data_IF_730673599925
#
_entry.id   IF_730673599925
#
_cell.length_a   1.000
_cell.length_b   1.000
_cell.length_c   1.000
_cell.angle_alpha   90.00
_cell.angle_beta   90.00
_cell.angle_gamma   90.00
#
_symmetry.space_group_name_H-M   'P 1'
#
loop_
_entity.id
_entity.type
_entity.pdbx_description
1 polymer ?
#
# COMPACT_ATOMS: atom_id res chain seq x y z
N UNK A 1 4.48 -4.68 -8.56
CA UNK A 1 3.55 -5.31 -9.85
C UNK A 1 2.02 -5.11 -9.41
N UNK A 2 1.73 -4.44 -10.15
CA UNK A 2 -0.14 -4.21 -10.22
C UNK A 2 -0.60 -4.29 -11.75
N UNK A 3 -1.75 -5.61 -11.54
CA UNK A 3 -2.22 -6.37 -12.75
C UNK A 3 -3.75 -6.22 -12.88
N UNK A 4 -4.27 -5.85 -13.87
CA UNK A 4 -5.96 -5.99 -13.94
C UNK A 4 -6.06 -6.97 -14.19
N UNK A 5 -7.49 -7.75 -13.91
CA UNK A 5 -7.83 -9.09 -14.40
C UNK A 5 -9.16 -8.69 -15.34
N UNK A 6 -9.71 -7.18 -15.70
CA UNK A 6 -10.52 -6.59 -16.79
C UNK A 6 -10.15 -5.70 -16.84
N UNK A 7 -10.89 -4.86 -17.95
CA UNK A 7 -10.80 -3.65 -18.34
C UNK A 7 -11.19 -2.95 -17.06
N UNK A 8 -10.43 -1.61 -16.82
CA UNK A 8 -10.46 -0.52 -15.93
C UNK A 8 -10.64 0.72 -16.76
N UNK A 9 -12.30 0.91 -16.73
CA UNK A 9 -12.10 2.65 -16.95
C UNK A 9 -11.67 3.57 -15.73
N UNK A 10 -11.68 4.99 -16.02
CA UNK A 10 -11.34 6.08 -15.30
C UNK A 10 -12.86 5.85 -13.96
N UNK A 11 -13.70 5.53 -14.38
CA UNK A 11 -14.70 5.62 -13.42
C UNK A 11 -14.98 4.48 -12.89
N UNK A 12 -14.69 3.23 -13.14
CA UNK A 12 -14.32 2.09 -12.52
C UNK A 12 -13.09 2.27 -11.40
N UNK A 13 -12.03 3.04 -11.74
CA UNK A 13 -11.12 3.25 -10.47
C UNK A 13 -10.02 2.50 -10.56
N UNK A 14 -8.99 2.98 -11.55
CA UNK A 14 -7.43 2.38 -11.87
C UNK A 14 -6.81 2.84 -10.46
N UNK A 15 -5.56 2.45 -10.75
CA UNK A 15 -4.49 2.82 -9.71
C UNK A 15 -4.17 4.37 -10.59
N UNK A 16 -3.82 5.48 -9.67
CA UNK A 16 -3.15 6.42 -9.64
C UNK A 16 -1.54 6.86 -8.83
N UNK A 17 -0.33 7.45 -9.26
CA UNK A 17 0.43 7.48 -9.18
C UNK A 17 0.74 9.12 -9.02
N UNK A 18 1.74 8.94 -7.56
CA UNK A 18 2.42 10.64 -8.13
C UNK A 18 3.50 10.84 -8.59
N UNK A 19 2.99 12.02 -9.86
CA UNK A 19 4.86 11.85 -10.26
C UNK A 19 6.01 12.40 -9.66
N UNK A 20 7.11 11.45 -9.81
CA UNK A 20 8.32 12.03 -9.25
C UNK A 20 8.12 11.82 -7.81
N UNK A 21 7.29 11.18 -7.45
CA UNK A 21 7.33 10.99 -5.57
C UNK A 21 8.76 9.83 -5.30
N UNK A 22 8.84 9.11 -6.62
CA UNK A 22 10.32 8.11 -5.56
C UNK A 22 10.95 8.91 -5.04
N UNK A 23 11.75 9.96 -6.10
CA UNK A 23 12.70 10.89 -5.64
C UNK A 23 12.85 11.97 -4.52
N UNK A 24 11.50 11.49 -4.05
CA UNK A 24 11.99 12.64 -2.66
C UNK A 24 11.79 11.74 -1.20
N UNK A 25 12.62 11.35 -1.16
CA UNK A 25 12.74 10.20 -0.22
C UNK A 25 13.14 10.93 0.87
N UNK A 26 13.93 11.81 1.13
CA UNK A 26 14.01 13.03 2.06
C UNK A 26 13.04 13.44 2.91
N UNK A 27 11.71 13.56 2.13
CA UNK A 27 10.83 14.09 2.11
C UNK A 27 9.89 12.53 3.31
N UNK A 28 10.18 11.39 2.64
CA UNK A 28 9.47 10.59 3.00
C UNK A 28 10.16 9.63 4.53
N UNK A 29 11.10 10.58 4.59
CA UNK A 29 11.98 9.86 5.57
C UNK A 29 12.04 9.45 6.82
N UNK A 30 10.64 10.04 7.39
CA UNK A 30 9.94 9.61 9.02
C UNK A 30 8.91 8.69 8.21
N UNK A 31 8.11 8.05 7.35
CA UNK A 31 7.55 7.65 6.99
C UNK A 31 8.92 6.15 6.73
N UNK A 32 9.61 5.74 5.82
CA UNK A 32 9.92 5.11 5.68
C UNK A 32 10.81 4.27 7.01
N UNK A 33 11.41 5.20 7.75
CA UNK A 33 11.65 4.66 8.83
C UNK A 33 10.74 4.32 10.17
N UNK A 34 9.98 3.72 9.86
CA UNK A 34 8.86 3.16 10.84
C UNK A 34 8.62 2.02 10.84
N UNK A 35 8.97 1.51 11.75
CA UNK A 35 8.64 -0.12 12.30
C UNK A 35 7.55 -0.15 12.14
N UNK A 36 7.15 -1.11 11.26
CA UNK A 36 5.52 -1.38 11.56
C UNK A 36 5.10 -2.33 12.18
N UNK A 37 6.16 -3.27 13.12
CA UNK A 37 5.79 -3.93 13.81
C UNK A 37 5.93 -3.18 15.24
N UNK A 38 5.81 -2.13 15.71
CA UNK A 38 5.66 -0.87 16.81
C UNK A 38 3.82 -0.60 16.57
N UNK A 39 2.96 -1.03 15.98
CA UNK A 39 2.33 -0.79 15.59
C UNK A 39 1.37 -1.57 15.36
N UNK A 40 1.54 -2.93 15.34
CA UNK A 40 1.04 -4.42 15.16
C UNK A 40 -0.11 -4.22 17.03
N UNK A 41 -1.06 -5.11 16.75
CA UNK A 41 -2.32 -5.43 17.71
C UNK A 41 -1.81 -6.38 18.30
N UNK A 42 -1.01 -7.62 17.51
CA UNK A 42 -0.65 -8.59 18.80
C UNK A 42 1.15 -8.51 19.48
N UNK A 43 1.61 -6.96 19.70
CA UNK A 43 3.08 -6.73 19.93
C UNK A 43 2.73 -6.89 21.85
N UNK A 44 3.42 -7.11 22.74
CA UNK A 44 3.44 -6.66 24.09
C UNK A 44 3.01 -5.41 24.04
N UNK A 45 2.03 -5.77 25.38
CA UNK A 45 1.52 -4.03 25.53
C UNK A 45 0.73 -3.58 24.52
N UNK A 46 0.16 -3.91 23.40
CA UNK A 46 -0.89 -3.44 22.53
C UNK A 46 -2.42 -2.94 22.87
N UNK A 47 -2.52 -3.39 23.72
CA UNK A 47 -4.08 -3.16 24.79
C UNK A 47 -3.75 -2.13 25.11
N UNK A 48 -3.00 -1.69 25.87
CA UNK A 48 -2.65 -0.45 26.60
C UNK A 48 -2.46 0.67 25.85
N UNK A 49 -1.37 0.68 24.89
CA UNK A 49 -1.42 1.70 23.72
C UNK A 49 -2.89 1.91 22.71
N UNK A 50 -4.01 0.52 23.18
CA UNK A 50 -5.31 1.31 22.14
C UNK A 50 -5.98 1.80 22.82
N UNK A 51 -5.81 1.07 24.52
CA UNK A 51 -7.08 2.16 25.31
C UNK A 51 -6.60 3.58 25.47
N UNK A 52 -4.91 4.26 25.49
CA UNK A 52 -4.74 5.27 25.25
C UNK A 52 -4.74 6.15 23.82
N UNK A 53 -5.70 5.55 23.15
CA UNK A 53 -5.97 6.14 21.66
C UNK A 53 -4.88 6.65 21.06
N UNK A 54 -3.65 5.50 20.93
CA UNK A 54 -2.23 5.98 20.08
C UNK A 54 -3.23 5.31 18.92
N UNK A 55 -3.60 6.02 17.65
CA UNK A 55 -3.81 5.76 16.55
C UNK A 55 -3.56 4.04 15.79
N UNK A 56 -3.72 3.49 15.68
CA UNK A 56 -3.40 2.34 15.44
C UNK A 56 -3.09 2.49 13.57
N UNK A 57 -1.98 2.69 13.34
CA UNK A 57 -1.02 3.33 11.90
C UNK A 57 -1.68 1.67 10.72
N UNK A 58 -2.59 2.30 10.09
CA UNK A 58 -2.72 1.28 8.86
C UNK A 58 -1.67 1.04 7.68
N UNK A 59 -0.71 1.27 8.20
CA UNK A 59 0.19 1.36 7.21
C UNK A 59 0.24 2.38 5.96
N UNK A 60 -0.64 3.71 6.11
CA UNK A 60 -1.08 4.36 4.83
C UNK A 60 0.21 5.73 5.50
N UNK A 61 0.51 5.69 3.97
CA UNK A 61 0.85 7.52 4.20
C UNK A 61 0.15 9.08 4.41
N UNK A 62 -0.89 8.90 3.62
CA UNK A 62 -2.25 9.76 4.14
C UNK A 62 -3.22 8.88 3.71
N UNK A 63 -4.50 9.52 4.33
CA UNK A 63 -5.52 9.65 3.77
C UNK A 63 -6.14 10.53 2.75
N UNK A 64 -5.26 11.34 2.92
CA UNK A 64 -5.81 12.89 1.70
C UNK A 64 -5.09 13.21 0.45
N UNK A 65 -4.88 12.42 -0.63
CA UNK A 65 -4.60 12.59 -1.77
C UNK A 65 -3.91 14.11 -2.07
N UNK A 66 -5.16 14.84 -1.88
CA UNK A 66 -4.78 16.05 -2.27
C UNK A 66 -3.97 17.21 -1.33
N UNK A 67 -3.89 16.74 0.31
CA UNK A 67 -2.93 17.76 0.68
C UNK A 67 -1.50 16.80 0.27
N UNK A 68 -1.23 15.85 0.11
CA UNK A 68 0.34 14.99 -0.33
C UNK A 68 0.80 15.63 -1.62
N UNK A 69 -0.13 15.41 -2.19
CA UNK A 69 0.62 16.32 -3.61
C UNK A 69 0.46 17.79 -3.65
N UNK A 70 -0.32 18.49 -2.72
CA UNK A 70 0.23 20.10 -2.54
C UNK A 70 1.70 20.09 -1.82
N UNK A 71 1.77 19.06 -0.66
CA UNK A 71 3.19 19.18 -0.25
C UNK A 71 4.48 18.71 -0.92
N UNK A 72 4.25 17.54 -1.49
CA UNK A 72 5.17 17.40 -2.54
C UNK A 72 5.26 17.87 -3.75
N UNK A 73 4.30 18.38 -4.50
CA UNK A 73 4.29 19.23 -6.10
C UNK A 73 4.05 17.63 -6.77
N UNK A 74 3.68 17.94 -7.77
CA UNK A 74 3.84 16.63 -8.66
C UNK A 74 2.44 17.12 -9.42
N UNK A 75 1.52 15.69 -10.12
CA UNK A 75 0.64 15.73 -10.27
C UNK A 75 0.19 13.71 -10.51
N UNK A 76 -0.94 13.95 -10.02
CA UNK A 76 -1.58 12.68 -10.08
C UNK A 76 -1.80 12.34 -11.38
N UNK A 77 -1.20 11.18 -11.80
CA UNK A 77 -1.45 10.20 -13.17
C UNK A 77 -1.95 9.09 -12.98
N UNK A 78 -2.95 8.95 -13.87
CA UNK A 78 -3.60 7.48 -13.75
C UNK A 78 -3.97 7.00 -15.46
N UNK A 79 -4.36 6.12 -15.98
CA UNK A 79 -4.78 5.67 -17.46
C UNK A 79 -6.04 4.33 -17.27
N UNK A 80 -6.66 4.42 -18.28
CA UNK A 80 -7.34 3.35 -18.39
C UNK A 80 -6.57 2.16 -18.90
N UNK A 81 -6.86 1.02 -18.12
CA UNK A 81 -5.94 -0.54 -18.38
C UNK A 81 -6.68 -1.27 -18.75
N UNK A 82 -6.22 -2.29 -19.52
CA UNK A 82 -6.81 -3.55 -20.40
C UNK A 82 -6.27 -5.07 -19.78
N UNK A 83 -7.02 -5.81 -19.97
CA UNK A 83 -6.63 -7.02 -19.54
C UNK A 83 -5.15 -7.38 -20.78
N UNK A 84 -3.88 -7.29 -19.75
CA UNK A 84 -2.94 -7.84 -20.17
C UNK A 84 -1.43 -6.36 -19.66
N UNK A 85 -2.41 -5.51 -19.33
CA UNK A 85 -2.07 -4.05 -18.83
C UNK A 85 -1.10 -4.66 -17.55
N UNK A 86 0.10 -4.39 -17.35
CA UNK A 86 1.04 -4.34 -15.81
C UNK A 86 1.55 -2.94 -15.43
N UNK A 87 1.44 -2.67 -14.26
CA UNK A 87 1.76 -1.19 -13.58
C UNK A 87 2.83 -2.27 -12.47
N UNK A 88 4.21 -1.26 -13.22
CA UNK A 88 5.46 -2.00 -12.22
C UNK A 88 5.97 -0.54 -12.01
N UNK A 89 6.34 -0.25 -10.64
CA UNK A 89 7.11 0.46 -9.81
C UNK A 89 7.83 0.34 -8.46
N UNK A 90 8.51 0.87 -7.87
CA UNK A 90 9.16 0.78 -7.16
C UNK A 90 8.38 1.16 -5.51
N UNK A 91 8.68 0.72 -4.61
CA UNK A 91 8.24 0.81 -3.53
C UNK A 91 7.91 2.13 -2.57
N UNK A 92 8.65 3.08 -3.24
CA UNK A 92 9.25 4.07 -2.77
C UNK A 92 8.20 5.08 -3.47
N UNK A 93 7.03 5.12 -4.71
CA UNK A 93 6.59 5.50 -5.44
C UNK A 93 4.82 5.38 -4.79
N UNK A 94 4.71 7.18 -4.24
CA UNK A 94 3.34 6.88 -3.69
C UNK A 94 2.13 6.84 -4.76
N UNK A 95 1.44 6.11 -4.55
CA UNK A 95 0.23 5.05 -5.22
C UNK A 95 -1.05 5.11 -4.59
N UNK A 96 -2.15 5.41 -5.15
CA UNK A 96 -3.66 4.81 -4.45
C UNK A 96 -4.33 4.44 -5.37
N UNK A 97 -5.38 4.12 -5.28
CA UNK A 97 -6.75 3.52 -6.19
C UNK A 97 -7.98 5.11 -6.32
N UNK A 98 -8.09 5.40 -6.79
CA UNK A 98 -9.28 6.08 -7.71
C UNK A 98 -10.51 5.16 -6.87
N UNK A 99 -11.21 6.04 -6.67
CA UNK A 99 -12.50 5.64 -5.82
C UNK A 99 -13.09 4.58 -7.76
N UNK A 100 -14.00 3.78 -6.94
CA UNK A 100 -15.14 3.62 -8.01
C UNK A 100 -16.69 3.91 -7.72
N UNK A 101 -16.88 4.85 -9.06
CA UNK A 101 -17.71 5.72 -9.44
C UNK A 101 -19.48 4.68 -10.31
N UNK A 102 -18.78 3.36 -10.28
CA UNK A 102 -19.83 2.37 -11.07
C UNK A 102 -20.30 1.29 -10.07
N UNK A 103 -21.77 0.23 -10.01
CA UNK A 103 -21.89 -0.80 -9.71
C UNK A 103 -21.63 -2.05 -9.87
N UNK A 104 -19.70 -2.01 -10.94
CA UNK A 104 -19.25 -2.76 -11.17
C UNK A 104 -18.10 -3.25 -10.06
N UNK A 105 -17.77 -4.59 -9.82
CA UNK A 105 -16.84 -4.73 -9.14
C UNK A 105 -15.07 -4.83 -9.98
N UNK A 106 -13.84 -3.75 -9.53
CA UNK A 106 -12.60 -3.58 -9.96
C UNK A 106 -12.45 -5.23 -9.76
N UNK A 107 -11.34 -6.25 -10.84
CA UNK A 107 -10.43 -7.37 -10.15
C UNK A 107 -9.00 -6.74 -10.86
N UNK A 108 -7.73 -7.09 -9.71
CA UNK A 108 -6.83 -6.90 -9.92
C UNK A 108 -5.74 -7.65 -8.64
N UNK A 109 -4.79 -8.08 -9.06
CA UNK A 109 -3.59 -8.16 -8.34
C UNK A 109 -2.73 -7.33 -8.08
N UNK A 110 -1.77 -7.23 -6.87
CA UNK A 110 -0.95 -6.61 -6.31
C UNK A 110 0.19 -8.14 -5.82
N UNK A 111 1.46 -7.65 -6.90
CA UNK A 111 1.89 -8.82 -6.58
C UNK A 111 3.89 -8.35 -6.06
N UNK A 112 4.80 -8.63 -5.46
CA UNK A 112 5.41 -8.08 -5.15
C UNK A 112 6.92 -8.27 -4.73
N UNK A 113 7.87 -8.22 -5.13
CA UNK A 113 9.44 -8.75 -5.82
C UNK A 113 10.46 -8.10 -5.11
N UNK A 114 11.54 -8.85 -4.66
CA UNK A 114 12.48 -8.59 -4.25
C UNK A 114 13.66 -9.35 -4.59
N UNK A 115 15.06 -8.95 -4.79
CA UNK A 115 16.38 -9.54 -4.75
C UNK A 115 16.01 -10.74 -3.97
N UNK A 116 16.88 -11.54 -5.22
CA UNK A 116 16.85 -13.38 -4.05
C UNK A 116 17.73 -12.87 -3.38
N UNK A 117 18.90 -12.57 -3.21
CA UNK A 117 20.29 -11.69 -1.98
C UNK A 117 19.43 -11.27 -1.12
N UNK A 118 18.07 -10.43 -1.24
CA UNK A 118 17.62 -9.47 0.12
C UNK A 118 16.89 -10.25 1.79
N UNK A 119 16.80 -10.55 2.26
CA UNK A 119 16.40 -10.97 3.70
C UNK A 119 14.67 -11.60 3.41
N UNK A 120 14.31 -12.24 3.47
CA UNK A 120 13.50 -12.56 3.21
C UNK A 120 12.28 -12.19 4.58
N UNK A 121 11.24 -11.61 4.44
CA UNK A 121 10.04 -11.48 5.60
C UNK A 121 9.22 -13.09 5.55
N UNK A 122 9.08 -13.90 6.44
CA UNK A 122 8.17 -14.76 6.18
C UNK A 122 6.91 -14.65 6.59
N UNK A 123 6.23 -13.71 6.38
CA UNK A 123 4.86 -13.11 6.44
C UNK A 123 4.72 -13.45 5.54
N UNK A 124 5.55 -13.06 4.16
CA UNK A 124 5.02 -13.45 2.88
C UNK A 124 5.10 -13.82 1.56
N UNK A 125 5.85 -15.23 2.52
CA UNK A 125 6.70 -16.34 2.09
C UNK A 125 6.24 -17.51 1.98
N UNK A 126 5.86 -18.55 1.03
CA UNK A 126 5.44 -19.82 2.10
C UNK A 126 4.24 -20.50 0.94
N UNK A 127 3.94 -21.39 1.01
CA UNK A 127 2.31 -22.27 0.53
C UNK A 127 1.31 -21.24 1.35
N UNK A 128 1.25 -21.24 2.55
CA UNK A 128 0.08 -19.84 3.32
C UNK A 128 0.97 -19.34 3.97
N UNK A 129 0.95 -18.33 3.33
CA UNK A 129 1.53 -16.53 4.16
C UNK A 129 0.68 -16.02 5.13
N UNK A 130 0.68 -15.76 6.20
CA UNK A 130 0.08 -14.93 7.21
C UNK A 130 -0.18 -13.44 6.42
N UNK A 131 0.56 -13.00 5.92
CA UNK A 131 0.40 -11.32 5.27
C UNK A 131 -0.35 -10.41 6.61
N UNK A 132 -0.79 -9.84 5.80
CA UNK A 132 -1.60 -8.44 6.96
C UNK A 132 -3.02 -8.91 6.69
N UNK A 133 -3.52 -9.89 6.72
CA UNK A 133 -4.84 -10.43 6.58
C UNK A 133 -5.51 -10.63 8.22
N UNK A 134 -6.85 -10.35 8.23
CA UNK A 134 -7.06 -10.51 9.86
C UNK A 134 -6.76 -11.83 10.42
N UNK A 135 -6.09 -12.97 9.93
CA UNK A 135 -5.76 -14.29 11.00
C UNK A 135 -4.35 -14.00 11.39
N UNK A 136 -3.61 -12.55 9.89
CA UNK A 136 -2.29 -12.36 10.88
C UNK A 136 -1.98 -11.73 11.62
N UNK A 137 -2.88 -10.69 11.62
CA UNK A 137 -3.29 -9.54 12.60
C UNK A 137 -3.17 -10.46 14.32
N UNK A 138 -4.73 -11.22 13.94
CA UNK A 138 -4.26 -12.22 15.65
C UNK A 138 -3.94 -12.68 15.87
N UNK A 139 -2.46 -13.09 15.06
CA UNK A 139 -1.44 -14.04 15.29
C UNK A 139 -0.45 -13.37 15.55
N UNK A 140 1.19 -13.60 15.42
CA UNK A 140 2.63 -12.93 15.75
C UNK A 140 2.36 -11.49 14.81
N UNK A 141 1.37 -11.23 13.74
CA UNK A 141 1.83 -10.21 12.38
C UNK A 141 0.91 -9.28 12.56
N UNK A 142 0.69 -7.91 11.88
CA UNK A 142 -0.19 -7.07 11.83
C UNK A 142 -1.10 -7.49 10.88
#
# INVERSE_FOLDING_TARGET
MWVPYGDISLELGGLMILEGSHKKSNLLGNYLRRDVDSYCLNRPGAEEAKAKERSIWDGCLTKNPVSIRQKLGGRWLTAELQVGDVVIFGMTLIHASLDNQTDRIRFSSDSRYQLASEAVDDRWVGPKPPGHTSAGKRGRIC
#
